data_IF_988281344496
#
_entry.id   IF_988281344496
#
_cell.length_a   1.000
_cell.length_b   1.000
_cell.length_c   1.000
_cell.angle_alpha   90.00
_cell.angle_beta   90.00
_cell.angle_gamma   90.00
#
_symmetry.space_group_name_H-M   'P 1'
#
loop_
_entity.id
_entity.type
_entity.pdbx_description
1 polymer ?
#
# COMPACT_ATOMS: atom_id res chain seq x y z
N UNK A 1 -1.69 -20.56 -5.18
CA UNK A 1 -0.28 -19.10 -5.26
C UNK A 1 -0.71 -18.43 -4.03
N UNK A 2 0.05 -17.88 -2.99
CA UNK A 2 -0.21 -16.73 -1.85
C UNK A 2 -0.93 -15.33 -2.14
N UNK A 3 -1.81 -14.70 -2.10
CA UNK A 3 -1.97 -13.26 -2.41
C UNK A 3 -0.61 -12.05 -2.70
N UNK A 4 -0.14 -12.10 -1.14
CA UNK A 4 1.19 -11.52 -1.39
C UNK A 4 2.13 -11.91 -2.86
N UNK A 5 2.27 -13.39 -3.14
CA UNK A 5 3.42 -13.25 -4.00
C UNK A 5 2.43 -12.98 -5.73
N UNK A 6 1.62 -13.27 -5.43
CA UNK A 6 0.50 -12.63 -6.95
C UNK A 6 0.60 -11.62 -7.00
N UNK A 7 0.24 -10.54 -5.67
CA UNK A 7 0.80 -8.73 -5.78
C UNK A 7 2.34 -8.45 -6.41
N UNK A 8 3.09 -9.06 -6.22
CA UNK A 8 4.37 -8.42 -6.39
C UNK A 8 4.95 -9.11 -7.80
N UNK A 9 4.50 -10.16 -8.57
CA UNK A 9 4.48 -10.41 -9.91
C UNK A 9 3.61 -9.75 -10.95
N UNK A 10 2.24 -9.61 -10.28
CA UNK A 10 1.79 -8.51 -10.96
C UNK A 10 2.30 -6.66 -11.21
N UNK A 11 2.80 -6.10 -9.90
CA UNK A 11 3.75 -5.30 -10.32
C UNK A 11 5.21 -5.66 -10.93
N UNK A 12 6.09 -7.06 -11.08
CA UNK A 12 6.68 -6.96 -11.72
C UNK A 12 6.52 -6.78 -13.42
N UNK A 13 5.36 -7.91 -13.56
CA UNK A 13 5.03 -8.37 -14.95
C UNK A 13 4.44 -6.75 -15.65
N UNK A 14 4.01 -6.15 -14.71
CA UNK A 14 3.29 -4.78 -15.47
C UNK A 14 4.09 -4.03 -16.20
N UNK A 15 3.82 -3.86 -17.45
CA UNK A 15 4.76 -2.78 -18.45
C UNK A 15 4.68 -1.13 -18.03
N UNK A 16 5.05 -0.93 -17.27
CA UNK A 16 5.09 0.23 -16.82
C UNK A 16 6.47 0.76 -15.71
N UNK A 17 6.99 2.45 -16.21
CA UNK A 17 7.72 2.61 -15.71
C UNK A 17 7.93 2.96 -14.66
N UNK A 18 6.43 3.81 -14.07
CA UNK A 18 5.72 4.17 -12.70
C UNK A 18 5.10 3.62 -12.28
N UNK A 19 4.47 2.92 -11.05
CA UNK A 19 3.33 2.57 -9.87
C UNK A 19 3.13 3.26 -9.52
N UNK A 20 1.60 3.70 -9.39
CA UNK A 20 1.22 4.74 -8.15
C UNK A 20 0.24 3.64 -7.41
N UNK A 21 0.64 3.24 -5.99
CA UNK A 21 -0.30 1.67 -5.28
C UNK A 21 -0.83 2.50 -4.17
N UNK A 22 -2.06 2.76 -3.95
CA UNK A 22 -2.99 3.09 -3.13
C UNK A 22 -2.88 1.57 -2.14
N UNK A 23 -2.31 1.50 -0.85
CA UNK A 23 -2.26 0.44 0.15
C UNK A 23 -1.98 0.43 1.16
N UNK A 24 -2.80 0.13 1.99
CA UNK A 24 -2.76 0.68 3.67
C UNK A 24 -1.81 -0.34 4.74
N UNK A 25 -1.45 -1.57 4.19
CA UNK A 25 -0.85 -3.10 4.59
C UNK A 25 -1.69 -3.06 5.64
N UNK A 26 -2.91 -3.03 5.78
CA UNK A 26 -3.64 -3.75 7.25
C UNK A 26 -4.42 -5.11 6.54
N UNK A 27 -3.64 -5.83 6.19
CA UNK A 27 -3.82 -7.11 5.38
C UNK A 27 -2.73 -8.20 5.69
N UNK A 28 -2.67 -8.91 4.59
CA UNK A 28 -2.15 -10.12 4.16
C UNK A 28 -0.74 -9.58 3.92
N UNK A 29 0.04 -8.60 3.42
CA UNK A 29 1.34 -8.16 3.57
C UNK A 29 1.60 -6.67 4.26
N UNK A 30 2.73 -7.14 5.47
CA UNK A 30 2.96 -5.87 6.51
C UNK A 30 3.94 -4.56 5.84
N UNK A 31 3.76 -3.89 6.22
CA UNK A 31 4.56 -2.46 5.32
C UNK A 31 5.97 -2.74 5.42
N UNK A 32 6.31 -3.28 6.36
CA UNK A 32 7.73 -3.67 6.25
C UNK A 32 8.19 -4.70 5.12
N UNK A 33 7.56 -5.71 5.31
CA UNK A 33 7.95 -6.50 4.13
C UNK A 33 7.77 -6.10 2.70
N UNK A 34 6.50 -5.14 2.64
CA UNK A 34 5.64 -4.53 1.30
C UNK A 34 7.46 -3.26 0.79
N UNK A 35 7.38 -2.92 1.99
CA UNK A 35 8.86 -2.10 1.03
C UNK A 35 10.09 -2.57 0.92
N UNK A 36 10.17 -3.80 1.56
CA UNK A 36 11.42 -4.19 1.51
C UNK A 36 11.20 -5.03 0.05
N UNK A 37 9.84 -5.54 -0.29
CA UNK A 37 9.95 -6.10 -1.90
C UNK A 37 10.12 -5.04 -2.74
N UNK A 38 9.14 -3.59 -3.07
CA UNK A 38 9.06 -3.04 -3.87
C UNK A 38 10.65 -2.09 -4.43
N UNK A 39 11.11 -2.30 -2.98
CA UNK A 39 13.21 -2.14 -3.00
C UNK A 39 13.60 -2.92 -4.18
N UNK A 40 13.65 -4.09 -4.23
CA UNK A 40 13.94 -4.69 -5.31
C UNK A 40 13.55 -4.77 -6.89
N UNK A 41 12.69 -3.88 -6.98
CA UNK A 41 11.88 -3.80 -8.24
C UNK A 41 12.24 -2.75 -8.65
N UNK A 42 12.89 -1.24 -8.03
CA UNK A 42 12.80 -0.24 -8.36
C UNK A 42 13.02 0.88 -7.15
N UNK A 43 13.23 2.17 -7.33
CA UNK A 43 12.81 2.98 -6.78
C UNK A 43 11.55 3.53 -5.65
N UNK A 44 11.27 3.05 -4.28
CA UNK A 44 10.32 3.42 -4.17
C UNK A 44 10.06 4.70 -3.54
N UNK A 45 8.97 5.42 -3.39
CA UNK A 45 8.65 6.25 -2.54
C UNK A 45 7.34 6.48 -1.80
N UNK A 46 7.31 6.69 -0.41
CA UNK A 46 5.66 6.77 0.24
C UNK A 46 4.96 8.34 0.21
N UNK A 47 4.57 8.37 -0.13
CA UNK A 47 3.09 9.52 0.57
C UNK A 47 2.19 8.82 1.63
N UNK A 48 2.31 9.68 2.49
CA UNK A 48 1.35 9.50 3.89
C UNK A 48 0.63 10.37 4.18
N UNK A 49 -0.77 9.89 4.19
CA UNK A 49 -1.49 11.54 4.46
C UNK A 49 -2.58 11.00 5.18
N UNK A 50 -2.66 11.89 6.17
CA UNK A 50 -3.33 11.29 7.58
C UNK A 50 -4.90 11.78 7.11
N UNK A 51 -5.78 10.84 7.28
CA UNK A 51 -7.14 11.58 6.60
C UNK A 51 -8.22 11.03 7.78
N UNK A 52 -9.55 12.14 8.21
CA UNK A 52 -10.24 11.42 9.42
C UNK A 52 -10.86 10.73 8.89
N UNK A 53 -11.11 9.49 9.62
CA UNK A 53 -11.98 8.21 9.59
C UNK A 53 -13.40 8.37 8.85
N UNK A 54 -13.90 8.35 8.10
CA UNK A 54 -15.33 8.54 7.18
C UNK A 54 -16.71 7.94 8.57
N UNK A 55 -17.21 9.08 8.93
CA UNK A 55 -17.68 8.35 10.42
C UNK A 55 -19.38 7.76 10.11
N UNK A 56 -19.77 7.59 8.87
CA UNK A 56 -21.20 7.72 8.52
C UNK A 56 -21.87 6.29 9.16
N UNK A 57 -20.72 5.74 9.36
CA UNK A 57 -21.18 4.18 10.21
C UNK A 57 -21.86 4.32 11.84
N UNK A 58 -22.72 4.52 12.23
CA UNK A 58 -23.16 4.30 14.00
C UNK A 58 -22.38 3.28 14.35
N UNK A 59 -21.77 2.35 14.04
CA UNK A 59 -20.99 1.18 14.88
C UNK A 59 -19.73 1.17 15.04
N UNK A 60 -18.95 2.49 14.82
CA UNK A 60 -17.51 3.05 14.89
C UNK A 60 -17.01 3.64 16.33
N UNK A 61 -17.87 3.90 17.21
CA UNK A 61 -17.30 4.40 18.72
C UNK A 61 -16.21 4.27 19.24
N UNK A 62 -15.56 2.87 18.78
CA UNK A 62 -14.39 2.46 19.08
C UNK A 62 -13.23 2.65 17.80
N UNK A 63 -13.12 3.20 17.02
CA UNK A 63 -12.26 2.79 15.87
C UNK A 63 -11.71 4.85 15.90
N UNK A 64 -10.00 3.77 15.81
CA UNK A 64 -9.54 5.09 15.33
C UNK A 64 -9.29 6.47 14.61
N UNK A 65 -9.60 7.74 14.91
CA UNK A 65 -9.97 9.13 14.58
C UNK A 65 -9.49 9.68 13.41
N UNK A 66 -8.34 8.42 13.02
CA UNK A 66 -7.70 9.01 12.02
C UNK A 66 -7.14 7.83 11.11
N UNK A 67 -7.28 7.74 9.57
CA UNK A 67 -6.47 6.80 8.78
C UNK A 67 -5.60 7.15 8.22
N UNK A 68 -4.29 6.38 7.82
CA UNK A 68 -3.35 6.63 7.82
C UNK A 68 -3.20 6.15 6.12
N UNK A 69 -3.36 6.67 4.87
CA UNK A 69 -3.31 6.32 3.76
C UNK A 69 -2.00 6.30 3.29
N UNK A 70 -1.79 5.36 2.67
CA UNK A 70 -0.55 5.29 1.96
C UNK A 70 -0.27 5.48 0.71
N UNK A 71 0.83 6.01 -0.30
CA UNK A 71 0.56 6.02 -1.68
C UNK A 71 2.34 5.66 -2.10
N UNK A 72 2.09 4.33 -2.24
CA UNK A 72 3.46 3.91 -2.83
C UNK A 72 3.55 4.49 -4.39
N UNK A 73 4.61 4.91 -4.64
CA UNK A 73 5.29 5.88 -5.99
C UNK A 73 6.64 4.99 -6.13
N UNK A 74 6.21 3.65 -6.85
CA UNK A 74 7.27 3.14 -7.39
C UNK A 74 8.01 3.24 -8.69
N UNK A 75 9.07 3.47 -9.08
CA UNK A 75 9.88 4.16 -10.33
C UNK A 75 10.93 2.50 -10.77
N UNK A 76 9.96 1.56 -11.34
CA UNK A 76 10.45 0.54 -11.84
C UNK A 76 11.88 0.59 -12.24
N UNK A 77 13.39 -0.22 -12.04
CA UNK A 77 14.67 -0.29 -13.00
C UNK A 77 14.07 -0.45 -14.74
#
# INVERSE_FOLDING_TARGET
KFAQDALFELINDLKARVILLSYNCEGFVKKEIFLKRLSTLGKCRILEQKYNTFRASRNLKNRNIHLHEQLYILVKN
#
